data_IF_546693083272
#
_entry.id   IF_546693083272
#
_cell.length_a   1.000
_cell.length_b   1.000
_cell.length_c   1.000
_cell.angle_alpha   90.00
_cell.angle_beta   90.00
_cell.angle_gamma   90.00
#
_symmetry.space_group_name_H-M   'P 1'
#
loop_
_entity.id
_entity.type
_entity.pdbx_description
1 polymer ?
#
# COMPACT_ATOMS: atom_id res chain seq x y z
N UNK A 1 -42.48 -29.65 -35.20
CA UNK A 1 -41.46 -30.31 -35.00
C UNK A 1 -40.38 -29.36 -34.23
N UNK A 2 -40.13 -28.45 -32.95
CA UNK A 2 -39.03 -28.39 -32.54
C UNK A 2 -37.74 -29.00 -32.69
N UNK A 3 -36.83 -27.84 -33.05
CA UNK A 3 -35.43 -28.45 -32.96
C UNK A 3 -34.80 -28.31 -31.49
N UNK A 4 -34.42 -29.96 -31.52
CA UNK A 4 -33.80 -30.46 -30.41
C UNK A 4 -32.52 -30.14 -30.63
N UNK A 5 -31.78 -29.55 -31.38
CA UNK A 5 -30.16 -29.61 -31.14
C UNK A 5 -29.87 -28.00 -29.91
N UNK A 6 -29.90 -27.20 -29.16
CA UNK A 6 -29.13 -26.79 -28.48
C UNK A 6 -29.67 -26.37 -26.80
N UNK A 7 -28.83 -28.21 -26.39
CA UNK A 7 -28.54 -28.16 -24.98
C UNK A 7 -27.64 -28.42 -24.54
N UNK A 8 -26.56 -28.90 -25.52
CA UNK A 8 -25.30 -29.63 -25.41
C UNK A 8 -24.19 -28.82 -25.03
N UNK A 9 -24.09 -27.42 -25.78
CA UNK A 9 -23.25 -27.07 -25.33
C UNK A 9 -22.57 -26.01 -24.14
N UNK A 10 -23.58 -26.29 -23.37
CA UNK A 10 -23.95 -24.73 -21.76
C UNK A 10 -23.39 -25.77 -20.74
N UNK A 11 -23.34 -27.32 -21.32
CA UNK A 11 -22.60 -28.11 -19.82
C UNK A 11 -21.37 -28.60 -19.75
N UNK A 12 -20.71 -27.95 -20.63
CA UNK A 12 -18.93 -28.05 -20.53
C UNK A 12 -18.28 -26.55 -20.04
N UNK A 13 -18.96 -25.63 -19.61
CA UNK A 13 -18.05 -24.22 -19.42
C UNK A 13 -18.55 -24.33 -18.33
N UNK A 14 -19.07 -24.70 -17.17
CA UNK A 14 -19.63 -24.53 -15.67
C UNK A 14 -18.65 -25.65 -14.85
N UNK A 15 -17.84 -26.72 -15.53
CA UNK A 15 -16.65 -27.32 -14.85
C UNK A 15 -15.50 -26.73 -14.71
N UNK A 16 -14.84 -25.67 -15.71
CA UNK A 16 -13.46 -25.19 -15.39
C UNK A 16 -13.30 -23.55 -14.30
N UNK A 17 -14.39 -23.19 -13.45
CA UNK A 17 -13.61 -22.27 -12.96
C UNK A 17 -13.89 -22.16 -11.47
N UNK A 18 -13.86 -23.42 -11.04
CA UNK A 18 -13.06 -23.77 -9.66
C UNK A 18 -11.94 -23.79 -9.69
N UNK A 19 -11.42 -22.62 -9.83
CA UNK A 19 -9.42 -22.13 -9.83
C UNK A 19 -9.80 -21.93 -8.55
N UNK A 20 -9.27 -22.49 -7.50
CA UNK A 20 -9.21 -22.59 -6.32
C UNK A 20 -8.38 -21.42 -6.04
N UNK A 21 -8.64 -20.22 -5.82
CA UNK A 21 -8.13 -18.97 -5.98
C UNK A 21 -7.53 -18.74 -4.48
N UNK A 22 -5.83 -19.53 -4.40
CA UNK A 22 -5.34 -19.07 -3.07
C UNK A 22 -5.40 -17.91 -2.17
N UNK A 23 -5.57 -17.93 -0.92
CA UNK A 23 -5.97 -16.79 -0.28
C UNK A 23 -5.36 -15.62 -0.30
N UNK A 24 -4.88 -14.66 -1.00
CA UNK A 24 -4.41 -13.61 -1.27
C UNK A 24 -3.63 -12.70 -0.06
N UNK A 25 -2.34 -12.84 -0.30
CA UNK A 25 -1.67 -12.38 1.24
C UNK A 25 -2.06 -11.24 1.36
N UNK A 26 -1.51 -10.62 2.59
CA UNK A 26 -1.73 -8.92 2.47
C UNK A 26 -0.73 -8.28 1.80
N UNK A 27 0.74 -9.42 1.07
CA UNK A 27 2.05 -9.02 0.50
C UNK A 27 1.63 -8.88 -0.56
N UNK A 28 0.65 -9.36 -1.30
CA UNK A 28 0.60 -9.56 -2.37
C UNK A 28 -0.53 -8.66 -2.54
N UNK A 29 -1.95 -7.91 -2.18
CA UNK A 29 -2.29 -7.06 -1.68
C UNK A 29 -1.57 -5.89 -1.71
N UNK A 30 -0.52 -5.69 -1.30
CA UNK A 30 0.43 -4.70 -1.58
C UNK A 30 0.82 -4.22 -2.79
N UNK A 31 1.38 -5.25 -3.65
CA UNK A 31 2.37 -5.54 -4.43
C UNK A 31 1.23 -5.17 -5.91
N UNK A 32 -0.03 -5.80 -5.73
CA UNK A 32 -1.07 -5.76 -6.49
C UNK A 32 -1.52 -4.09 -6.56
N UNK A 33 -1.22 -3.42 -5.68
CA UNK A 33 -2.23 -1.82 -5.67
C UNK A 33 -0.94 -1.00 -6.04
N UNK A 34 0.66 -1.60 -5.68
CA UNK A 34 1.43 -0.76 -5.88
C UNK A 34 2.07 -0.83 -7.62
N UNK A 35 1.70 -2.06 -7.92
CA UNK A 35 1.62 -2.08 -10.13
C UNK A 35 0.19 -1.28 -10.60
N UNK A 36 -0.63 -1.53 -9.60
CA UNK A 36 -1.88 -0.46 -10.56
C UNK A 36 -1.54 0.49 -10.31
N UNK A 37 -1.41 1.33 -9.34
CA UNK A 37 -1.39 2.90 -9.11
C UNK A 37 0.42 3.59 -9.96
N UNK A 38 1.14 2.85 -10.27
CA UNK A 38 2.36 3.17 -11.29
C UNK A 38 1.63 3.12 -12.55
N UNK A 39 1.11 2.28 -13.10
CA UNK A 39 0.08 2.30 -14.02
C UNK A 39 -0.83 3.05 -14.54
N UNK A 40 -1.58 3.12 -13.72
CA UNK A 40 -2.49 4.85 -13.29
C UNK A 40 -2.02 6.37 -13.62
N UNK A 41 -0.91 6.12 -12.81
CA UNK A 41 -0.04 7.19 -13.00
C UNK A 41 1.20 7.05 -14.25
N UNK A 42 1.14 6.27 -14.87
CA UNK A 42 2.02 6.64 -16.57
C UNK A 42 3.57 6.77 -15.53
N UNK A 43 3.81 6.06 -14.55
CA UNK A 43 5.18 5.93 -13.87
C UNK A 43 5.94 4.44 -14.15
N UNK A 44 7.46 4.50 -14.63
CA UNK A 44 8.13 3.49 -14.74
C UNK A 44 8.10 2.50 -13.29
N UNK A 45 7.77 1.24 -13.50
CA UNK A 45 7.82 0.33 -12.62
C UNK A 45 8.98 0.16 -11.59
N UNK A 46 10.42 0.09 -12.64
CA UNK A 46 11.58 0.29 -11.88
C UNK A 46 11.77 1.18 -11.48
N UNK A 47 11.98 2.21 -11.75
CA UNK A 47 12.29 3.31 -11.41
C UNK A 47 11.16 3.95 -9.42
N UNK A 48 9.72 3.44 -9.42
CA UNK A 48 8.95 2.97 -8.30
C UNK A 48 9.46 2.24 -7.40
N UNK A 49 10.25 0.82 -7.61
CA UNK A 49 10.85 0.10 -7.18
C UNK A 49 12.14 0.64 -6.36
N UNK A 50 12.81 1.32 -6.85
CA UNK A 50 13.97 2.21 -6.75
C UNK A 50 13.72 2.96 -5.91
N UNK A 51 13.08 4.12 -6.12
CA UNK A 51 12.22 5.06 -4.82
C UNK A 51 11.70 4.44 -3.84
N UNK A 52 11.04 3.08 -3.72
CA UNK A 52 10.62 2.51 -2.67
C UNK A 52 11.87 1.76 -1.65
N UNK A 53 13.25 1.45 -2.12
CA UNK A 53 14.18 1.01 -1.38
C UNK A 53 14.49 2.81 -0.45
N UNK A 54 14.05 3.53 -0.71
CA UNK A 54 14.98 4.79 -0.48
C UNK A 54 14.21 4.77 1.37
N UNK A 55 15.10 5.29 2.11
CA UNK A 55 14.58 5.66 3.49
C UNK A 55 13.66 7.47 3.82
N UNK A 56 14.02 7.76 2.89
CA UNK A 56 13.11 9.38 2.36
C UNK A 56 13.51 8.99 1.11
N UNK A 57 11.66 9.53 0.62
CA UNK A 57 10.75 10.32 -0.30
C UNK A 57 11.36 12.16 -0.53
N UNK A 58 11.20 12.06 -1.78
CA UNK A 58 11.02 12.96 -2.81
C UNK A 58 9.86 14.02 -2.33
N UNK A 59 10.06 15.22 -1.42
CA UNK A 59 9.21 16.18 -1.09
C UNK A 59 8.06 17.06 -1.75
N UNK A 60 9.53 17.32 -3.56
CA UNK A 60 9.42 17.95 -4.41
C UNK A 60 9.29 17.33 -5.76
N UNK A 61 8.65 16.10 -5.32
CA UNK A 61 7.69 15.18 -6.98
C UNK A 61 6.46 15.10 -7.07
N UNK A 62 6.04 15.72 -7.97
CA UNK A 62 4.36 15.97 -7.80
C UNK A 62 3.52 14.64 -8.40
N UNK A 63 4.42 13.92 -8.98
CA UNK A 63 4.08 12.32 -9.85
C UNK A 63 4.42 11.54 -8.89
N UNK A 64 4.91 11.89 -7.69
CA UNK A 64 5.06 10.72 -6.68
C UNK A 64 3.99 11.34 -5.66
N UNK A 65 3.77 12.02 -5.18
CA UNK A 65 2.54 12.72 -4.54
C UNK A 65 1.19 12.30 -5.27
N UNK A 66 0.93 11.92 -6.41
CA UNK A 66 -0.45 11.55 -6.88
C UNK A 66 0.32 10.01 -6.71
N UNK A 67 1.11 9.21 -7.04
CA UNK A 67 1.37 7.75 -7.06
C UNK A 67 1.45 7.51 -5.25
N UNK A 68 1.69 7.91 -4.43
CA UNK A 68 1.73 7.89 -3.20
C UNK A 68 0.03 7.32 -2.79
N UNK A 69 -0.92 9.01 -3.06
CA UNK A 69 -2.10 8.53 -2.91
C UNK A 69 -2.76 8.05 -3.13
N UNK A 70 -2.93 7.85 -4.64
CA UNK A 70 -3.27 6.54 -5.29
C UNK A 70 -2.84 5.20 -4.68
N UNK A 71 -1.87 4.99 -4.34
CA UNK A 71 -0.95 3.26 -3.89
C UNK A 71 -2.07 3.66 -2.42
N UNK A 72 -1.50 4.08 -0.97
CA UNK A 72 -2.46 4.21 0.11
C UNK A 72 -3.82 4.06 0.09
N UNK A 73 -4.80 4.50 -0.92
CA UNK A 73 -6.20 4.61 -0.66
C UNK A 73 -6.38 3.15 -1.57
N UNK A 74 -5.92 2.08 -2.17
CA UNK A 74 -6.19 0.84 -2.89
C UNK A 74 -5.67 0.18 -1.70
N UNK A 75 -4.62 0.38 -0.77
CA UNK A 75 -4.82 -0.34 0.54
C UNK A 75 -5.14 -0.22 1.57
N UNK A 76 -6.38 0.71 1.42
CA UNK A 76 -7.10 1.35 2.94
C UNK A 76 -6.34 2.00 3.53
N UNK A 77 -4.95 2.25 3.27
CA UNK A 77 -4.54 3.13 4.78
C UNK A 77 -4.91 4.64 4.76
N UNK A 78 -5.29 5.38 3.19
CA UNK A 78 -6.58 6.52 3.71
C UNK A 78 -7.36 6.72 2.94
N UNK A 79 -8.41 7.63 3.51
CA UNK A 79 -9.90 7.39 2.64
C UNK A 79 -10.10 8.75 1.45
N UNK A 80 -10.52 8.35 0.66
CA UNK A 80 -10.74 9.65 -0.31
C UNK A 80 -10.47 11.20 -0.24
N UNK A 81 -10.34 11.14 1.12
CA UNK A 81 -10.03 13.23 1.71
C UNK A 81 -8.61 13.20 2.11
N UNK A 82 -7.64 11.42 2.01
CA UNK A 82 -6.41 11.66 2.29
C UNK A 82 -6.27 11.35 4.07
N UNK A 83 -7.34 11.49 4.86
CA UNK A 83 -7.46 10.91 6.10
C UNK A 83 -6.87 9.43 6.22
N UNK A 84 -5.81 9.57 7.10
CA UNK A 84 -4.80 8.76 7.51
C UNK A 84 -5.93 7.18 8.08
N UNK A 85 -6.10 6.12 7.72
CA UNK A 85 -6.34 4.76 8.51
C UNK A 85 -5.81 4.23 9.31
N UNK A 86 -5.83 4.55 11.05
CA UNK A 86 -4.68 4.37 11.69
C UNK A 86 -4.98 2.49 12.22
N UNK A 87 -6.08 2.17 12.10
CA UNK A 87 -6.33 0.91 11.76
C UNK A 87 -6.01 0.07 11.01
N UNK A 88 -5.94 0.32 10.09
CA UNK A 88 -5.52 -0.13 8.67
C UNK A 88 -3.53 -0.31 9.00
N UNK A 89 -3.24 1.13 9.53
CA UNK A 89 -1.43 1.35 9.48
C UNK A 89 -1.25 0.35 10.29
N UNK A 90 -1.96 -0.10 11.33
CA UNK A 90 -1.02 -1.25 12.37
C UNK A 90 -1.30 -2.25 11.91
N UNK A 91 -1.78 -2.56 11.10
CA UNK A 91 -2.21 -3.74 10.66
C UNK A 91 -1.04 -3.62 9.54
N UNK A 92 -0.58 -3.02 8.19
CA UNK A 92 0.04 -3.02 7.20
C UNK A 92 1.66 -2.90 7.90
N UNK A 93 1.84 -1.64 8.90
CA UNK A 93 3.38 -1.23 9.31
C UNK A 93 4.08 -2.35 9.67
N UNK A 94 4.14 -2.71 11.26
CA UNK A 94 4.51 -3.94 11.37
C UNK A 94 5.21 -5.04 10.31
N UNK A 95 4.67 -5.24 9.50
CA UNK A 95 5.10 -6.15 7.82
C UNK A 95 6.31 -5.53 7.56
N UNK A 96 6.07 -4.24 6.97
CA UNK A 96 7.34 -3.51 6.63
C UNK A 96 8.37 -3.01 7.40
N UNK A 97 8.23 -2.96 8.49
CA UNK A 97 9.17 -2.75 9.92
C UNK A 97 10.13 -4.05 9.84
N UNK A 98 9.85 -5.46 10.20
CA UNK A 98 9.92 -6.38 10.27
C UNK A 98 10.91 -6.97 8.79
N UNK A 99 10.11 -6.66 7.75
CA UNK A 99 10.94 -6.78 6.43
C UNK A 99 12.00 -6.12 5.81
N UNK A 100 12.41 -4.69 6.65
CA UNK A 100 13.76 -4.20 6.84
C UNK A 100 14.56 -4.25 7.68
N UNK A 101 13.89 -4.26 8.82
CA UNK A 101 14.43 -4.75 9.85
C UNK A 101 14.59 -6.21 10.69
N UNK A 102 14.81 -7.35 10.23
CA UNK A 102 14.91 -8.46 10.27
C UNK A 102 15.17 -9.37 11.64
N UNK A 103 15.51 -8.08 12.55
CA UNK A 103 16.02 -8.74 14.30
C UNK A 103 15.47 -7.97 14.58
N UNK A 104 13.83 -6.94 14.34
CA UNK A 104 12.96 -6.50 15.26
C UNK A 104 11.52 -7.72 15.63
N UNK A 105 11.14 -7.73 16.60
CA UNK A 105 10.37 -8.78 16.79
C UNK A 105 8.79 -7.94 16.42
N UNK A 106 8.17 -9.10 16.06
CA UNK A 106 6.35 -8.31 15.22
C UNK A 106 5.93 -7.68 16.42
N UNK A 107 6.02 -7.87 18.06
CA UNK A 107 5.52 -7.52 19.10
C UNK A 107 6.51 -5.65 18.85
N UNK A 108 7.56 -5.71 18.84
CA UNK A 108 8.26 -4.34 18.89
C UNK A 108 8.03 -3.45 18.08
N UNK A 109 7.54 -4.39 16.54
CA UNK A 109 6.97 -3.43 15.08
C UNK A 109 6.31 -3.13 15.33
N UNK A 110 4.95 -3.80 15.57
CA UNK A 110 3.66 -3.43 15.97
C UNK A 110 3.77 -2.22 17.14
N UNK A 111 4.43 -1.91 18.41
CA UNK A 111 4.62 -1.24 19.43
C UNK A 111 4.95 0.26 18.74
N UNK A 112 6.23 -0.24 18.18
CA UNK A 112 7.12 1.23 17.28
C UNK A 112 6.09 1.72 16.26
N UNK A 113 5.56 1.03 15.27
CA UNK A 113 4.15 1.49 14.28
C UNK A 113 3.55 2.01 14.92
N UNK A 114 2.72 1.86 16.17
CA UNK A 114 1.44 2.12 16.98
C UNK A 114 2.27 4.01 17.42
N UNK A 115 3.37 3.98 17.84
CA UNK A 115 4.02 5.28 18.69
C UNK A 115 4.48 6.35 17.24
N UNK A 116 4.96 5.73 16.20
CA UNK A 116 5.35 6.68 15.03
C UNK A 116 4.06 7.30 14.14
N UNK A 117 2.90 6.50 14.12
CA UNK A 117 1.63 6.61 13.67
C UNK A 117 1.03 8.18 14.54
N UNK A 118 1.12 7.57 15.86
CA UNK A 118 0.90 9.02 16.72
C UNK A 118 1.22 10.03 16.68
N UNK A 119 2.76 9.84 16.49
CA UNK A 119 3.68 11.33 16.48
C UNK A 119 3.69 11.91 15.25
N UNK A 120 3.76 11.42 13.98
CA UNK A 120 3.40 12.03 12.66
C UNK A 120 2.83 12.08 12.14
N UNK A 121 1.43 11.31 12.72
CA UNK A 121 0.09 12.32 11.44
C UNK A 121 -0.56 13.69 11.89
N UNK A 122 -0.12 14.25 12.33
CA UNK A 122 -0.46 15.72 13.05
C UNK A 122 0.61 16.22 12.58
N UNK A 123 1.41 16.34 12.44
CA UNK A 123 3.19 16.60 12.23
C UNK A 123 2.91 18.01 10.55
N UNK A 124 2.45 16.79 9.61
CA UNK A 124 2.28 17.02 7.88
C UNK A 124 1.49 17.44 7.28
N UNK A 125 0.70 18.36 8.15
CA UNK A 125 -0.47 18.63 7.11
C UNK A 125 -0.51 20.27 7.32
N UNK A 126 0.16 21.01 8.37
CA UNK A 126 0.34 22.60 8.27
C UNK A 126 1.42 23.02 6.61
N UNK A 127 2.26 21.85 6.19
CA UNK A 127 3.22 22.41 5.15
C UNK A 127 3.09 22.23 3.80
N UNK A 128 1.93 21.31 3.62
CA UNK A 128 1.57 20.05 2.87
C UNK A 128 1.14 21.29 1.85
N UNK A 129 1.45 20.58 0.27
CA UNK A 129 1.04 21.51 -0.75
C UNK A 129 -0.38 20.61 -1.28
N UNK A 130 -0.15 19.70 -1.11
CA UNK A 130 -1.02 18.43 -1.88
C UNK A 130 -1.90 17.29 -0.96
N UNK A 131 -2.36 16.57 -0.81
CA UNK A 131 -2.94 15.27 -0.14
C UNK A 131 -1.47 14.66 -0.43
N UNK A 132 -1.25 14.15 -1.12
CA UNK A 132 -0.06 12.69 -1.33
C UNK A 132 1.11 13.78 -1.10
N UNK A 133 1.66 15.53 -1.25
CA UNK A 133 2.74 15.88 -0.36
C UNK A 133 2.50 15.42 0.84
N UNK A 134 1.16 15.50 2.05
CA UNK A 134 1.19 15.48 3.37
C UNK A 134 1.36 14.16 3.29
N UNK A 135 1.02 13.27 2.64
CA UNK A 135 1.47 11.32 2.66
C UNK A 135 3.29 11.45 2.65
N UNK A 136 3.40 11.72 2.01
CA UNK A 136 4.83 11.90 1.63
C UNK A 136 5.86 12.29 2.92
N UNK A 137 5.01 13.68 3.37
CA UNK A 137 5.74 14.09 4.32
C UNK A 137 5.74 12.77 5.73
N UNK A 138 4.17 12.69 6.06
CA UNK A 138 4.02 11.73 7.01
C UNK A 138 4.78 10.20 7.01
N UNK A 139 4.79 10.05 5.37
CA UNK A 139 6.09 8.77 5.26
C UNK A 139 7.50 9.31 5.97
N UNK A 140 7.74 9.95 5.46
CA UNK A 140 9.19 10.61 5.95
C UNK A 140 9.86 10.70 7.31
N UNK A 141 8.70 11.48 8.22
CA UNK A 141 8.33 11.49 9.79
C UNK A 141 8.59 9.87 10.13
N UNK A 142 7.66 9.36 9.77
CA UNK A 142 7.58 7.80 10.12
C UNK A 142 8.77 6.90 10.30
N UNK A 143 9.38 7.19 9.01
CA UNK A 143 10.49 5.96 8.32
C UNK A 143 11.73 6.94 9.55
N UNK A 144 11.92 8.40 9.87
CA UNK A 144 12.70 8.72 10.51
C UNK A 144 12.62 8.40 12.05
N UNK A 145 11.52 8.03 12.70
CA UNK A 145 11.25 7.82 14.35
C UNK A 145 11.90 6.63 14.34
N UNK A 146 11.53 5.54 13.18
CA UNK A 146 11.67 4.05 13.32
C UNK A 146 13.09 3.96 13.22
N UNK A 147 13.70 5.03 12.78
CA UNK A 147 15.12 4.65 12.35
C UNK A 147 16.08 5.13 13.60
N UNK A 148 15.30 6.33 14.32
CA UNK A 148 15.91 7.14 15.17
C UNK A 148 16.05 6.02 16.53
N UNK A 149 15.13 5.11 16.73
CA UNK A 149 14.77 4.33 17.73
C UNK A 149 15.00 2.80 17.53
N UNK A 150 15.66 2.22 16.33
CA UNK A 150 16.45 1.10 16.49
C UNK A 150 18.26 1.75 16.38
N UNK A 151 18.74 2.85 15.98
CA UNK A 151 19.77 3.01 16.58
C UNK A 151 20.17 3.09 18.57
#
# INVERSE_FOLDING_TARGET
MINMKIFVILGLFVAYTQATSEPITVLDRIGQAQLACAQENGWDVNEMKELARKDVMPEDNDQFHDFIFCYWKKINAVDENGVINKLQMKIIVPHFITAKHPNVSENDATKLADQAVDECIGKTTTTAKSIGHSLVLFRNCFVQYVVDRQS
#
